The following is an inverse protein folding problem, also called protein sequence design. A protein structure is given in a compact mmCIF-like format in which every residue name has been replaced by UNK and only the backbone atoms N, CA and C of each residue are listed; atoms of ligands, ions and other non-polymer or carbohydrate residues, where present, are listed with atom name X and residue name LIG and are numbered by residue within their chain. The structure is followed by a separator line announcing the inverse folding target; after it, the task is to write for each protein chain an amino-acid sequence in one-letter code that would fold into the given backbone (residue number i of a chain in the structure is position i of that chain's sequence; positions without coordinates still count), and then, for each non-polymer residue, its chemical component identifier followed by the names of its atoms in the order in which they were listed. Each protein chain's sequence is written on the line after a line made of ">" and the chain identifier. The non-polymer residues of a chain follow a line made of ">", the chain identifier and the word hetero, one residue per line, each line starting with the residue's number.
data_IF_613047661621
#
_entry.id   IF_613047661621
#
_cell.length_a   1.000
_cell.length_b   1.000
_cell.length_c   1.000
_cell.angle_alpha   90.00
_cell.angle_beta   90.00
_cell.angle_gamma   90.00
#
_symmetry.space_group_name_H-M   'P 1'
#
loop_
_entity.id
_entity.type
_entity.pdbx_description
1 polymer ?
#
# COMPACT_ATOMS: atom_id res chain seq x y z
N UNK A 1 11.71 10.22 -5.48
CA UNK A 1 10.17 10.16 -5.14
C UNK A 1 10.10 11.44 -6.21
N UNK A 2 9.61 10.93 -7.15
CA UNK A 2 8.71 12.03 -8.34
C UNK A 2 7.60 12.35 -7.90
N UNK A 3 7.15 13.37 -8.50
CA UNK A 3 5.66 14.02 -8.85
C UNK A 3 4.56 12.91 -9.17
N UNK A 4 4.84 11.55 -10.27
CA UNK A 4 4.22 10.78 -10.42
C UNK A 4 4.16 9.44 -9.22
N UNK A 5 4.89 9.44 -8.40
CA UNK A 5 5.84 8.42 -7.36
C UNK A 5 4.08 9.45 -6.37
N UNK A 6 5.15 10.50 -5.78
CA UNK A 6 4.03 10.69 -4.69
C UNK A 6 2.37 10.73 -5.04
N UNK A 7 1.80 11.32 -6.02
CA UNK A 7 0.33 10.92 -6.54
C UNK A 7 -0.37 9.73 -6.21
N UNK A 8 0.40 8.58 -6.96
CA UNK A 8 0.24 7.07 -7.07
C UNK A 8 0.06 7.14 -5.56
N UNK A 9 1.38 6.92 -4.88
CA UNK A 9 1.58 7.01 -3.14
C UNK A 9 0.48 7.55 -2.15
N UNK A 10 -0.09 8.70 -2.54
CA UNK A 10 -1.09 9.51 -2.41
C UNK A 10 -2.27 8.50 -1.93
N UNK A 11 -3.01 8.58 -3.75
CA UNK A 11 -4.10 7.67 -3.66
C UNK A 11 -3.71 6.53 -3.04
N UNK A 12 -3.13 5.71 -3.21
CA UNK A 12 -2.99 4.37 -2.34
C UNK A 12 -3.48 4.63 -1.14
N UNK A 13 -2.52 5.20 -0.19
CA UNK A 13 -2.87 5.72 1.03
C UNK A 13 -4.33 5.96 1.60
N UNK A 14 -4.97 6.85 0.65
CA UNK A 14 -5.88 7.55 0.47
C UNK A 14 -7.13 6.19 0.63
N UNK A 15 -6.75 5.69 -0.14
CA UNK A 15 -7.80 4.44 -0.68
C UNK A 15 -7.83 3.43 0.51
N UNK A 16 -6.75 2.86 0.88
CA UNK A 16 -6.37 2.19 2.31
C UNK A 16 -7.17 2.82 3.45
N UNK A 17 -7.05 3.86 3.89
CA UNK A 17 -7.74 4.43 5.14
C UNK A 17 -9.12 4.61 5.03
N UNK A 18 -9.99 4.74 3.70
CA UNK A 18 -10.68 5.03 3.09
C UNK A 18 -11.54 3.58 3.44
N UNK A 19 -11.06 2.24 3.32
CA UNK A 19 -11.56 1.30 3.08
C UNK A 19 -11.57 0.40 4.40
N UNK A 20 -10.07 0.67 5.01
CA UNK A 20 -9.95 0.42 6.21
C UNK A 20 -10.81 1.15 7.45
N UNK A 21 -11.04 2.37 7.46
CA UNK A 21 -11.76 3.21 8.33
C UNK A 21 -10.54 3.70 9.24
N UNK A 22 -9.43 3.81 9.05
CA UNK A 22 -8.12 3.86 10.25
C UNK A 22 -7.21 4.20 9.57
N UNK A 23 -6.52 5.12 10.68
CA UNK A 23 -5.24 5.93 9.75
C UNK A 23 -4.12 4.52 9.84
N UNK A 24 -3.37 4.82 8.84
CA UNK A 24 -2.19 4.01 8.92
C UNK A 24 -1.33 4.51 9.54
N UNK A 25 -0.57 3.17 10.11
CA UNK A 25 0.37 3.23 11.14
C UNK A 25 1.93 3.77 10.53
N UNK A 26 3.03 4.37 11.30
CA UNK A 26 3.68 4.77 10.33
C UNK A 26 5.02 3.68 9.64
N UNK A 27 5.03 2.48 9.89
CA UNK A 27 5.19 1.66 9.07
C UNK A 27 4.51 1.11 8.27
N UNK A 28 3.44 1.25 8.15
CA UNK A 28 2.62 1.04 6.72
C UNK A 28 3.11 2.38 6.16
N UNK A 29 2.50 3.50 6.19
CA UNK A 29 3.05 4.85 5.80
C UNK A 29 4.32 4.91 5.00
N UNK A 30 5.70 4.25 5.31
CA UNK A 30 7.06 4.02 5.14
C UNK A 30 6.83 3.37 3.90
N UNK A 31 5.95 2.04 3.85
CA UNK A 31 6.35 0.42 3.11
C UNK A 31 5.13 1.22 1.87
N UNK A 32 4.39 2.00 1.73
CA UNK A 32 3.51 2.38 1.37
C UNK A 32 3.70 3.21 0.05
N UNK A 33 4.77 4.50 0.41
CA UNK A 33 5.62 5.42 0.20
C UNK A 33 6.54 4.81 -0.67
N UNK A 34 7.29 3.81 -0.75
CA UNK A 34 8.35 3.05 -1.36
C UNK A 34 8.37 3.39 -2.88
N UNK A 35 8.97 4.00 -3.29
CA UNK A 35 8.83 4.24 -4.99
C UNK A 35 8.48 2.36 -5.59
N UNK A 36 7.92 2.75 -6.43
CA UNK A 36 7.38 0.87 -7.15
C UNK A 36 7.28 1.71 -8.91
N UNK A 37 7.45 0.34 -9.84
CA UNK A 37 7.25 1.05 -11.10
C UNK A 37 5.70 1.30 -11.04
N UNK A 38 5.22 1.95 -12.02
CA UNK A 38 3.92 2.19 -12.48
C UNK A 38 2.82 1.02 -12.29
N UNK A 39 2.82 -0.24 -12.92
CA UNK A 39 2.43 -1.03 -13.04
C UNK A 39 1.92 -1.88 -11.48
N UNK A 40 3.29 -1.73 -10.79
CA UNK A 40 2.98 -2.14 -9.25
C UNK A 40 2.03 -1.17 -8.64
N UNK A 41 2.28 0.46 -9.11
CA UNK A 41 0.76 1.08 -8.14
C UNK A 41 -0.21 1.20 -8.50
N UNK A 42 -0.59 0.46 -10.21
CA UNK A 42 -1.61 0.39 -10.53
C UNK A 42 -2.34 -0.85 -10.21
N UNK A 43 -1.29 -1.94 -9.43
CA UNK A 43 -2.05 -3.69 -9.53
C UNK A 43 -2.59 -2.71 -7.99
N UNK A 44 -2.22 -2.23 -6.76
CA UNK A 44 -1.97 -2.17 -5.33
C UNK A 44 -3.42 -1.47 -5.66
N UNK A 45 -3.41 -0.29 -6.36
CA UNK A 45 -4.79 0.61 -6.24
C UNK A 45 -6.02 -0.47 -6.92
N UNK A 46 -6.03 -1.25 -8.09
CA UNK A 46 -7.02 -1.70 -8.45
C UNK A 46 -7.56 -3.25 -7.24
N UNK A 47 -6.54 -3.71 -6.60
CA UNK A 47 -7.04 -4.70 -5.30
C UNK A 47 -7.38 -3.84 -4.36
N UNK A 48 -6.91 -2.47 -3.82
CA UNK A 48 -7.45 -1.77 -2.90
C UNK A 48 -9.08 -1.24 -3.09
N UNK A 49 -8.82 -1.15 -4.34
CA UNK A 49 -10.61 -0.34 -5.02
C UNK A 49 -11.68 -1.14 -5.29
N UNK A 50 -11.21 -2.88 -5.48
CA UNK A 50 -12.07 -3.65 -5.80
C UNK A 50 -13.12 -3.63 -4.69
N UNK A 51 -14.22 -3.58 -4.65
CA UNK A 51 -15.56 -3.63 -3.25
C UNK A 51 -15.85 -4.86 -3.11
N UNK A 52 -15.60 -6.07 -3.69
CA UNK A 52 -15.50 -7.50 -3.33
C UNK A 52 -14.54 -7.36 -2.21
N UNK A 53 -13.82 -6.64 -1.66
CA UNK A 53 -12.72 -6.88 -1.07
C UNK A 53 -13.07 -6.67 0.24
N UNK A 54 -13.09 -7.79 1.35
CA UNK A 54 -13.05 -7.52 2.84
C UNK A 54 -11.90 -6.42 3.65
N UNK A 55 -12.76 -5.48 4.67
CA UNK A 55 -11.64 -5.18 5.07
C UNK A 55 -10.58 -5.88 5.98
N UNK A 56 -10.74 -7.51 6.57
CA UNK A 56 -10.04 -8.34 6.84
C UNK A 56 -9.20 -8.32 6.03
N UNK A 57 -9.36 -8.82 4.21
CA UNK A 57 -8.75 -9.08 3.30
C UNK A 57 -7.43 -8.01 3.19
N UNK A 58 -7.85 -6.78 2.94
CA UNK A 58 -7.09 -5.40 2.91
C UNK A 58 -6.09 -5.77 3.94
N UNK A 59 -6.54 -5.79 5.39
CA UNK A 59 -5.61 -5.73 6.26
C UNK A 59 -4.50 -6.83 6.25
N UNK A 60 -5.01 -8.05 5.66
CA UNK A 60 -3.86 -9.27 5.43
C UNK A 60 -2.90 -9.13 4.13
N UNK A 61 -3.18 -7.88 3.64
CA UNK A 61 -2.85 -7.45 2.13
C UNK A 61 -1.53 -6.54 2.41
N UNK A 62 -2.04 -5.72 3.47
CA UNK A 62 -1.20 -4.38 3.79
C UNK A 62 -0.16 -5.11 5.02
N UNK A 63 -0.01 -6.20 5.90
CA UNK A 63 0.63 -7.05 6.71
C UNK A 63 1.07 -7.23 5.44
N UNK A 64 1.32 -8.19 4.40
CA UNK A 64 2.02 -8.96 3.08
C UNK A 64 2.99 -8.40 2.49
N UNK A 65 2.32 -7.17 2.37
CA UNK A 65 3.32 -5.75 1.65
C UNK A 65 4.61 -5.55 2.51
N UNK A 66 4.07 -5.22 4.28
CA UNK A 66 4.93 -5.03 4.63
C UNK A 66 6.12 -6.17 5.21
N UNK A 67 5.52 -7.36 5.28
CA UNK A 67 6.49 -8.51 5.44
C UNK A 67 7.37 -8.92 4.06
N UNK A 68 6.99 -8.42 3.04
CA UNK A 68 7.71 -8.64 1.95
C UNK A 68 8.62 -7.08 1.89
N UNK A 69 8.62 -6.46 2.23
CA UNK A 69 9.81 -4.93 2.56
C UNK A 69 10.39 -5.52 3.26
N UNK A 70 10.29 -5.80 4.60
CA UNK A 70 10.51 -6.11 5.51
C UNK A 70 11.99 -7.35 4.91
N UNK A 71 11.64 -8.07 4.53
CA UNK A 71 12.16 -9.28 3.98
C UNK A 71 13.28 -9.01 2.83
N UNK A 72 12.54 -7.76 1.52
CA UNK A 72 14.11 -7.54 1.13
C UNK A 72 15.07 -6.58 1.70
N UNK A 73 14.55 -6.06 2.59
CA UNK A 73 15.84 -4.80 2.98
C UNK A 73 16.01 -4.91 4.48
N UNK A 74 16.41 -5.87 5.14
CA UNK A 74 16.61 -6.13 6.13
C UNK A 74 16.81 -7.92 6.50
N UNK A 75 16.33 -8.42 5.31
CA UNK A 75 17.66 -9.61 5.86
C UNK A 75 18.53 -10.16 4.70
N UNK A 76 19.48 -8.89 4.32
CA UNK A 76 20.65 -8.49 3.62
C UNK A 76 21.55 -8.08 4.25
#
# INVERSE_FOLDING_TARGET
>A
MDQLDKNFTGAIIKALQEKLERTLSEKELQVFTTPRSLVAYEMMLDYIKDNSMSKESLEKYANNVILEYNTKYFNS
#
